data_IF_048334190567
#
_entry.id   IF_048334190567
#
_cell.length_a   1.000
_cell.length_b   1.000
_cell.length_c   1.000
_cell.angle_alpha   90.00
_cell.angle_beta   90.00
_cell.angle_gamma   90.00
#
_symmetry.space_group_name_H-M   'P 1'
#
loop_
_entity.id
_entity.type
_entity.pdbx_description
1 polymer ?
2 non-polymer ?
3 non-polymer ?
4 non-polymer ?
5 non-polymer ?
6 water ?
#
# COMPACT_ATOMS: atom_id res chain seq x y z
N UNK A 14 2.41 3.77 -24.28
CA UNK A 14 1.06 3.50 -24.84
C UNK A 14 0.72 1.99 -24.88
N UNK A 15 -0.47 1.69 -24.38
CA UNK A 15 -1.05 0.36 -24.46
C UNK A 15 -2.46 0.49 -25.03
N UNK A 16 -2.87 -0.54 -25.73
CA UNK A 16 -4.23 -0.61 -26.26
C UNK A 16 -5.17 -1.00 -25.14
N UNK A 17 -6.31 -0.33 -25.03
CA UNK A 17 -7.37 -0.73 -24.02
C UNK A 17 -6.84 -0.83 -22.58
N UNK A 18 -6.25 0.20 -22.01
CA UNK A 18 -5.70 0.07 -20.70
C UNK A 18 -6.79 -0.05 -19.65
N UNK A 19 -6.60 -0.87 -18.64
CA UNK A 19 -7.58 -1.05 -17.52
C UNK A 19 -7.21 -0.32 -16.29
N UNK A 20 -6.11 0.39 -16.27
CA UNK A 20 -5.66 1.04 -15.02
C UNK A 20 -5.30 2.42 -15.40
N UNK A 21 -6.33 3.19 -15.64
CA UNK A 21 -6.22 4.50 -16.19
C UNK A 21 -6.83 5.60 -15.34
N UNK A 22 -8.04 5.39 -14.91
CA UNK A 22 -8.84 6.42 -14.26
C UNK A 22 -9.17 5.90 -12.86
N UNK A 23 -9.12 6.81 -11.87
CA UNK A 23 -9.64 6.54 -10.56
C UNK A 23 -11.01 7.23 -10.37
N UNK A 24 -11.97 6.43 -9.90
CA UNK A 24 -13.30 6.89 -9.61
C UNK A 24 -13.59 6.74 -8.14
N UNK A 25 -14.59 7.45 -7.63
CA UNK A 25 -15.08 7.23 -6.27
C UNK A 25 -15.57 5.83 -6.14
N UNK A 26 -15.10 5.09 -5.14
CA UNK A 26 -15.53 3.70 -4.93
C UNK A 26 -16.99 3.60 -4.62
N UNK A 27 -17.56 4.63 -4.01
CA UNK A 27 -18.98 4.55 -3.59
C UNK A 27 -19.92 4.88 -4.68
N UNK A 28 -19.61 5.68 -5.67
CA UNK A 28 -20.58 6.14 -6.67
C UNK A 28 -20.10 6.24 -8.04
N UNK A 29 -18.81 6.13 -8.35
CA UNK A 29 -18.32 6.22 -9.67
C UNK A 29 -17.94 7.55 -10.25
N UNK A 30 -18.05 8.64 -9.45
CA UNK A 30 -17.62 9.94 -9.94
C UNK A 30 -16.15 9.86 -10.38
N UNK A 31 -15.83 10.47 -11.52
CA UNK A 31 -14.44 10.56 -11.97
C UNK A 31 -13.66 11.46 -11.02
N UNK A 32 -12.50 10.97 -10.58
CA UNK A 32 -11.69 11.71 -9.57
C UNK A 32 -10.29 11.99 -10.09
N UNK A 33 -9.51 11.02 -10.54
CA UNK A 33 -8.14 11.31 -10.97
C UNK A 33 -7.69 10.28 -11.96
N UNK A 34 -6.40 10.27 -12.24
CA UNK A 34 -5.84 9.40 -13.27
C UNK A 34 -4.52 8.91 -12.83
N UNK A 35 -4.14 7.72 -13.21
CA UNK A 35 -2.81 7.23 -12.85
C UNK A 35 -1.65 8.12 -13.38
N UNK A 36 -1.88 8.70 -14.52
CA UNK A 36 -0.87 9.58 -15.11
C UNK A 36 -0.58 10.79 -14.21
N UNK A 37 -1.53 11.11 -13.30
CA UNK A 37 -1.35 12.28 -12.45
C UNK A 37 -0.82 11.93 -11.07
N UNK A 38 -0.35 10.75 -10.83
CA UNK A 38 0.30 10.45 -9.57
C UNK A 38 1.55 11.32 -9.40
N UNK A 39 1.84 11.76 -8.17
CA UNK A 39 2.85 12.72 -7.89
C UNK A 39 3.78 12.18 -6.82
N UNK A 40 5.03 11.89 -7.15
CA UNK A 40 5.91 11.37 -6.10
C UNK A 40 6.47 12.36 -5.07
N UNK A 41 5.65 12.84 -4.15
CA UNK A 41 6.05 13.73 -3.05
C UNK A 41 7.10 13.14 -2.14
N UNK A 42 8.24 13.82 -1.95
CA UNK A 42 9.29 13.22 -1.12
C UNK A 42 9.80 11.91 -1.69
N UNK A 43 9.70 11.69 -3.01
CA UNK A 43 10.13 10.49 -3.67
C UNK A 43 9.19 9.29 -3.76
N UNK A 44 7.97 9.47 -3.29
CA UNK A 44 7.03 8.34 -3.29
C UNK A 44 5.64 8.92 -3.47
N UNK A 45 4.83 8.35 -4.34
CA UNK A 45 3.43 8.82 -4.41
C UNK A 45 2.62 8.29 -3.24
N UNK A 46 3.09 7.26 -2.55
CA UNK A 46 2.35 6.70 -1.42
C UNK A 46 2.95 7.14 -0.08
N UNK A 47 2.08 7.66 0.81
CA UNK A 47 2.45 8.11 2.12
C UNK A 47 1.52 7.48 3.13
N UNK A 48 2.03 6.73 4.12
CA UNK A 48 1.18 6.10 5.07
C UNK A 48 1.24 6.91 6.37
N UNK A 49 0.09 7.35 6.82
CA UNK A 49 -0.03 8.38 7.85
C UNK A 49 -1.15 8.08 8.79
N UNK A 50 -1.18 8.72 9.97
CA UNK A 50 -2.32 8.64 10.86
C UNK A 50 -2.80 9.96 11.34
N UNK A 51 -4.08 10.12 11.58
CA UNK A 51 -4.63 11.34 12.15
C UNK A 51 -4.69 11.30 13.69
N UNK A 52 -5.18 12.39 14.30
CA UNK A 52 -5.24 12.46 15.78
C UNK A 52 -6.20 11.47 16.37
N UNK A 53 -7.11 10.91 15.56
CA UNK A 53 -8.02 9.85 16.05
C UNK A 53 -7.43 8.49 15.80
N UNK A 54 -6.18 8.40 15.44
CA UNK A 54 -5.45 7.14 15.22
C UNK A 54 -5.80 6.40 13.95
N UNK A 55 -6.57 6.97 13.06
CA UNK A 55 -6.91 6.32 11.79
C UNK A 55 -5.70 6.32 10.88
N UNK A 56 -5.35 5.18 10.29
CA UNK A 56 -4.23 5.03 9.34
C UNK A 56 -4.79 5.18 7.96
N UNK A 57 -4.09 5.94 7.13
CA UNK A 57 -4.52 6.16 5.72
C UNK A 57 -3.31 5.87 4.83
N UNK A 58 -3.59 5.13 3.74
CA UNK A 58 -2.65 4.95 2.66
C UNK A 58 -3.00 6.03 1.66
N UNK A 59 -2.26 7.08 1.68
CA UNK A 59 -2.52 8.31 0.90
C UNK A 59 -1.69 8.24 -0.40
N UNK A 60 -2.38 8.39 -1.52
CA UNK A 60 -1.68 8.54 -2.80
C UNK A 60 -1.75 9.99 -3.18
N UNK A 61 -0.60 10.56 -3.55
CA UNK A 61 -0.53 11.97 -3.96
C UNK A 61 -0.73 12.10 -5.45
N UNK A 62 -1.57 13.04 -5.82
CA UNK A 62 -1.88 13.36 -7.23
C UNK A 62 -1.67 14.83 -7.45
N UNK A 63 -1.13 15.17 -8.63
CA UNK A 63 -1.00 16.57 -8.99
C UNK A 63 -2.32 17.25 -9.22
N UNK A 64 -3.31 16.48 -9.66
CA UNK A 64 -4.57 16.97 -10.13
C UNK A 64 -5.64 15.96 -9.72
N UNK A 65 -6.81 16.50 -9.56
CA UNK A 65 -8.02 15.70 -9.32
C UNK A 65 -9.17 16.55 -9.70
N UNK A 66 -10.31 15.90 -9.93
CA UNK A 66 -11.56 16.53 -10.31
C UNK A 66 -12.67 15.85 -9.57
N UNK A 67 -13.85 16.37 -9.66
CA UNK A 67 -15.06 15.69 -9.11
C UNK A 67 -15.15 15.73 -7.63
N UNK A 68 -14.32 16.52 -6.97
CA UNK A 68 -14.33 16.68 -5.51
C UNK A 68 -15.05 17.90 -5.13
N UNK A 69 -15.37 18.05 -3.84
CA UNK A 69 -15.75 19.32 -3.26
C UNK A 69 -14.88 19.58 -2.08
N UNK A 70 -14.22 20.74 -2.08
CA UNK A 70 -13.24 21.09 -1.03
C UNK A 70 -13.97 21.85 -0.01
N UNK A 71 -13.92 21.45 1.26
CA UNK A 71 -14.78 21.93 2.31
C UNK A 71 -14.04 22.85 3.24
N UNK A 72 -14.60 24.06 3.39
CA UNK A 72 -14.00 25.01 4.32
C UNK A 72 -12.74 25.63 3.85
N UNK A 73 -12.02 26.19 4.83
CA UNK A 73 -10.83 26.92 4.64
C UNK A 73 -9.59 26.06 5.14
N UNK A 74 -8.44 26.34 4.63
CA UNK A 74 -7.29 25.53 4.91
C UNK A 74 -6.82 25.59 6.34
N UNK A 75 -6.19 24.53 6.84
CA UNK A 75 -5.57 24.45 8.12
C UNK A 75 -4.21 23.84 8.03
N UNK A 76 -3.23 24.33 8.75
CA UNK A 76 -1.96 23.68 8.86
C UNK A 76 -1.88 22.64 9.97
N UNK A 77 -2.90 22.49 10.78
CA UNK A 77 -2.82 21.65 11.98
C UNK A 77 -2.60 20.21 11.62
N UNK A 78 -1.59 19.60 12.19
CA UNK A 78 -1.33 18.18 12.05
C UNK A 78 -0.99 17.86 10.59
N UNK A 79 -0.61 18.80 9.74
CA UNK A 79 -0.39 18.44 8.35
C UNK A 79 0.71 17.42 8.19
N UNK A 80 0.39 16.40 7.36
CA UNK A 80 1.36 15.34 7.06
C UNK A 80 2.44 15.77 6.10
N UNK A 81 2.31 16.95 5.51
CA UNK A 81 3.20 17.39 4.46
C UNK A 81 3.73 18.77 4.84
N UNK A 82 5.04 18.84 5.09
CA UNK A 82 5.61 20.07 5.62
C UNK A 82 5.42 21.23 4.66
N UNK A 83 4.90 22.33 5.23
CA UNK A 83 4.67 23.54 4.50
C UNK A 83 3.36 23.66 3.81
N UNK A 84 2.50 22.61 3.94
CA UNK A 84 1.19 22.63 3.30
C UNK A 84 0.07 22.68 4.30
N UNK A 85 -0.99 23.38 3.92
CA UNK A 85 -2.21 23.46 4.68
C UNK A 85 -3.22 22.62 3.92
N UNK A 86 -4.17 22.07 4.62
CA UNK A 86 -5.14 21.09 4.00
C UNK A 86 -6.56 21.60 4.11
N UNK A 87 -7.36 21.10 3.19
CA UNK A 87 -8.82 21.23 3.16
C UNK A 87 -9.35 19.78 2.94
N UNK A 88 -10.39 19.42 3.63
CA UNK A 88 -11.09 18.12 3.33
C UNK A 88 -11.59 18.12 1.94
N UNK A 89 -11.40 16.99 1.29
CA UNK A 89 -11.90 16.76 -0.09
C UNK A 89 -12.93 15.62 -0.08
N UNK A 90 -14.16 15.98 -0.32
CA UNK A 90 -15.24 15.01 -0.44
C UNK A 90 -15.48 14.70 -1.88
N UNK A 91 -15.96 13.51 -2.16
CA UNK A 91 -16.57 13.27 -3.49
C UNK A 91 -17.67 14.27 -3.70
N UNK A 92 -17.58 15.00 -4.84
CA UNK A 92 -18.58 15.99 -5.10
C UNK A 92 -19.90 15.47 -5.47
N UNK A 93 -20.02 14.19 -5.75
CA UNK A 93 -21.27 13.60 -6.10
C UNK A 93 -21.92 12.99 -4.85
N UNK A 94 -21.21 12.08 -4.17
CA UNK A 94 -21.85 11.37 -3.06
C UNK A 94 -21.45 11.82 -1.66
N UNK A 95 -20.41 12.64 -1.51
CA UNK A 95 -19.98 13.09 -0.20
C UNK A 95 -19.02 12.20 0.51
N UNK A 96 -18.63 11.08 -0.02
CA UNK A 96 -17.62 10.21 0.59
C UNK A 96 -16.33 11.01 0.81
N UNK A 97 -15.71 10.83 1.97
CA UNK A 97 -14.46 11.54 2.23
C UNK A 97 -13.33 10.86 1.51
N UNK A 98 -12.83 11.47 0.43
CA UNK A 98 -11.83 10.89 -0.41
C UNK A 98 -10.40 11.27 -0.12
N UNK A 99 -10.22 12.38 0.61
CA UNK A 99 -8.88 12.79 1.00
C UNK A 99 -8.82 14.24 1.34
N UNK A 100 -7.77 14.91 0.84
CA UNK A 100 -7.50 16.30 1.24
C UNK A 100 -6.85 16.98 0.04
N UNK A 101 -7.10 18.28 -0.03
CA UNK A 101 -6.35 19.14 -0.95
C UNK A 101 -5.33 19.93 -0.14
N UNK A 102 -4.13 19.95 -0.62
CA UNK A 102 -3.02 20.68 0.06
C UNK A 102 -2.62 21.88 -0.75
N UNK A 103 -2.40 22.98 -0.04
CA UNK A 103 -1.98 24.25 -0.69
C UNK A 103 -1.05 25.00 0.26
N UNK A 104 -0.50 26.06 -0.30
CA UNK A 104 0.27 26.96 0.48
C UNK A 104 1.76 26.61 0.59
N UNK A 105 2.18 25.56 -0.09
CA UNK A 105 3.53 25.05 -0.02
C UNK A 105 4.36 25.47 -1.24
N UNK A 106 5.35 24.61 -1.51
CA UNK A 106 6.38 24.91 -2.51
C UNK A 106 6.70 23.68 -3.30
N UNK A 107 6.73 23.84 -4.62
CA UNK A 107 7.20 22.80 -5.55
C UNK A 107 6.65 21.39 -5.28
N UNK A 108 5.34 21.21 -5.41
CA UNK A 108 4.37 22.14 -5.90
C UNK A 108 3.74 23.03 -4.83
N UNK A 109 3.07 24.04 -5.28
CA UNK A 109 2.28 24.84 -4.34
C UNK A 109 1.10 24.05 -3.78
N UNK A 110 0.52 23.20 -4.65
CA UNK A 110 -0.68 22.47 -4.35
C UNK A 110 -0.64 21.05 -4.84
N UNK A 111 -1.39 20.16 -4.19
CA UNK A 111 -1.59 18.80 -4.67
C UNK A 111 -2.75 18.18 -3.91
N UNK A 112 -3.15 16.98 -4.32
CA UNK A 112 -4.18 16.22 -3.60
C UNK A 112 -3.59 14.98 -2.97
N UNK A 113 -4.01 14.69 -1.75
CA UNK A 113 -3.71 13.41 -1.11
C UNK A 113 -4.97 12.62 -0.95
N UNK A 114 -5.12 11.55 -1.73
CA UNK A 114 -6.38 10.81 -1.75
C UNK A 114 -6.17 9.43 -1.10
N UNK A 115 -7.18 8.94 -0.46
CA UNK A 115 -7.15 7.68 0.27
C UNK A 115 -7.36 6.55 -0.70
N UNK A 116 -6.30 5.73 -0.89
CA UNK A 116 -6.27 4.80 -2.01
C UNK A 116 -7.43 3.86 -2.04
N UNK A 117 -7.79 3.30 -0.87
CA UNK A 117 -8.84 2.30 -0.77
C UNK A 117 -10.26 2.86 -0.87
N UNK A 118 -10.38 4.18 -1.03
CA UNK A 118 -11.66 4.80 -1.28
C UNK A 118 -11.90 5.10 -2.71
N UNK A 119 -10.96 4.71 -3.57
CA UNK A 119 -11.04 4.90 -5.03
C UNK A 119 -11.15 3.53 -5.70
N UNK A 120 -11.71 3.48 -6.88
CA UNK A 120 -11.70 2.31 -7.78
C UNK A 120 -10.94 2.65 -9.04
N UNK A 121 -10.06 1.80 -9.48
CA UNK A 121 -9.25 2.08 -10.67
C UNK A 121 -9.76 1.27 -11.88
N UNK A 122 -9.74 1.90 -13.07
CA UNK A 122 -10.32 1.16 -14.20
C UNK A 122 -10.01 1.90 -15.48
N UNK A 123 -10.65 1.44 -16.55
CA UNK A 123 -10.39 1.98 -17.87
C UNK A 123 -10.77 3.43 -18.08
N UNK A 124 -10.21 4.04 -19.11
CA UNK A 124 -10.37 5.43 -19.49
C UNK A 124 -11.79 5.74 -20.00
N UNK A 125 -12.15 7.01 -20.04
CA UNK A 125 -13.50 7.40 -20.56
C UNK A 125 -13.29 8.09 -21.89
N UNK B 14 10.91 -21.68 13.54
CA UNK B 14 10.98 -22.55 12.33
C UNK B 14 9.57 -22.75 11.90
N UNK B 15 9.36 -22.94 10.59
CA UNK B 15 8.06 -23.11 9.96
C UNK B 15 8.03 -24.49 9.30
N UNK B 16 7.02 -25.31 9.69
CA UNK B 16 6.99 -26.71 9.28
C UNK B 16 5.93 -26.95 8.24
N UNK B 17 5.08 -25.97 8.00
CA UNK B 17 3.87 -26.16 7.20
C UNK B 17 3.41 -24.85 6.67
N UNK B 18 2.35 -24.86 5.85
CA UNK B 18 1.79 -23.61 5.42
C UNK B 18 1.11 -22.89 6.54
N UNK B 19 0.74 -21.66 6.27
CA UNK B 19 -0.07 -20.86 7.21
C UNK B 19 -1.30 -21.63 7.65
N UNK B 20 -1.80 -21.29 8.83
CA UNK B 20 -2.93 -21.97 9.34
C UNK B 20 -4.17 -21.49 8.70
N UNK B 21 -4.14 -20.49 7.78
CA UNK B 21 -5.36 -20.10 7.15
C UNK B 21 -5.42 -20.22 5.59
N UNK B 22 -6.67 -20.47 5.18
CA UNK B 22 -6.97 -20.69 3.80
C UNK B 22 -8.16 -19.88 3.43
N UNK B 23 -8.35 -19.64 2.14
CA UNK B 23 -9.53 -18.99 1.58
C UNK B 23 -10.34 -20.04 0.86
N UNK B 24 -11.60 -20.15 1.27
CA UNK B 24 -12.50 -21.12 0.65
C UNK B 24 -13.53 -20.35 -0.13
N UNK B 25 -14.14 -21.02 -1.12
CA UNK B 25 -15.30 -20.46 -1.79
C UNK B 25 -16.38 -20.22 -0.79
N UNK B 26 -16.91 -19.01 -0.74
CA UNK B 26 -17.92 -18.68 0.28
C UNK B 26 -19.20 -19.50 0.02
N UNK B 27 -19.48 -19.84 -1.24
CA UNK B 27 -20.72 -20.56 -1.55
C UNK B 27 -20.71 -22.03 -1.33
N UNK B 28 -19.59 -22.72 -1.55
CA UNK B 28 -19.58 -24.18 -1.33
C UNK B 28 -18.48 -24.71 -0.42
N UNK B 29 -17.56 -23.87 0.00
CA UNK B 29 -16.51 -24.33 0.83
C UNK B 29 -15.28 -24.93 0.27
N UNK B 30 -15.20 -25.10 -1.04
CA UNK B 30 -14.02 -25.69 -1.67
C UNK B 30 -12.81 -24.76 -1.33
N UNK B 31 -11.67 -25.30 -0.96
CA UNK B 31 -10.48 -24.59 -0.83
C UNK B 31 -10.03 -24.00 -2.17
N UNK B 32 -9.73 -22.72 -2.16
CA UNK B 32 -9.31 -21.97 -3.36
C UNK B 32 -7.93 -21.44 -3.25
N UNK B 33 -7.56 -20.72 -2.19
CA UNK B 33 -6.20 -20.21 -2.10
C UNK B 33 -5.81 -20.06 -0.65
N UNK B 34 -4.69 -19.41 -0.40
CA UNK B 34 -4.10 -19.41 0.92
C UNK B 34 -3.48 -18.08 1.17
N UNK B 35 -3.50 -17.61 2.41
CA UNK B 35 -2.85 -16.43 2.81
C UNK B 35 -1.35 -16.36 2.51
N UNK B 36 -0.70 -17.51 2.56
CA UNK B 36 0.73 -17.55 2.24
C UNK B 36 0.97 -17.14 0.77
N UNK B 37 -0.06 -17.23 -0.06
CA UNK B 37 0.08 -16.93 -1.48
C UNK B 37 -0.39 -15.55 -1.86
N UNK B 38 -0.68 -14.67 -0.88
CA UNK B 38 -1.01 -13.32 -1.20
C UNK B 38 0.13 -12.66 -1.96
N UNK B 39 -0.19 -11.83 -2.95
CA UNK B 39 0.80 -11.30 -3.86
C UNK B 39 0.62 -9.82 -3.97
N UNK B 40 1.56 -9.02 -3.50
CA UNK B 40 1.36 -7.57 -3.54
C UNK B 40 1.66 -6.92 -4.88
N UNK B 41 0.83 -7.13 -5.87
CA UNK B 41 1.01 -6.57 -7.22
C UNK B 41 0.89 -5.08 -7.15
N UNK B 42 1.84 -4.35 -7.78
CA UNK B 42 1.78 -2.91 -7.71
C UNK B 42 1.89 -2.37 -6.28
N UNK B 43 2.43 -3.12 -5.33
CA UNK B 43 2.61 -2.74 -3.96
C UNK B 43 1.46 -2.98 -3.00
N UNK B 44 0.45 -3.70 -3.46
CA UNK B 44 -0.71 -3.91 -2.60
C UNK B 44 -1.32 -5.21 -3.04
N UNK B 45 -1.72 -6.11 -2.11
CA UNK B 45 -2.52 -7.23 -2.52
C UNK B 45 -3.97 -6.92 -2.80
N UNK B 46 -4.44 -5.79 -2.30
CA UNK B 46 -5.83 -5.35 -2.59
C UNK B 46 -5.92 -4.33 -3.67
N UNK B 47 -6.79 -4.57 -4.65
CA UNK B 47 -7.01 -3.64 -5.73
C UNK B 47 -8.51 -3.44 -5.88
N UNK B 48 -9.01 -2.26 -5.69
CA UNK B 48 -10.38 -1.89 -5.95
C UNK B 48 -10.41 -1.37 -7.36
N UNK B 49 -11.24 -1.99 -8.18
CA UNK B 49 -11.19 -1.82 -9.66
C UNK B 49 -12.58 -1.74 -10.20
N UNK B 50 -12.73 -1.25 -11.44
CA UNK B 50 -14.01 -1.27 -12.11
C UNK B 50 -13.82 -1.70 -13.56
N UNK B 51 -14.84 -2.38 -14.09
CA UNK B 51 -14.76 -2.94 -15.45
C UNK B 51 -15.42 -1.92 -16.43
N UNK B 52 -15.44 -2.24 -17.76
CA UNK B 52 -16.01 -1.33 -18.71
C UNK B 52 -17.53 -1.11 -18.57
N UNK B 53 -18.20 -2.05 -17.87
CA UNK B 53 -19.63 -1.88 -17.59
C UNK B 53 -19.86 -1.14 -16.32
N UNK B 54 -18.82 -0.66 -15.71
CA UNK B 54 -18.88 0.15 -14.46
C UNK B 54 -19.15 -0.71 -13.24
N UNK B 55 -18.97 -2.00 -13.26
CA UNK B 55 -19.08 -2.80 -12.05
C UNK B 55 -17.79 -2.70 -11.28
N UNK B 56 -17.89 -2.51 -9.97
CA UNK B 56 -16.76 -2.36 -9.03
C UNK B 56 -16.51 -3.63 -8.33
N UNK B 57 -15.23 -4.00 -8.22
CA UNK B 57 -14.80 -5.21 -7.50
C UNK B 57 -13.68 -4.87 -6.60
N UNK B 58 -13.58 -5.56 -5.51
CA UNK B 58 -12.46 -5.53 -4.64
C UNK B 58 -11.71 -6.82 -4.71
N UNK B 59 -10.58 -6.82 -5.34
CA UNK B 59 -9.82 -8.00 -5.71
C UNK B 59 -8.58 -8.12 -4.86
N UNK B 60 -8.29 -9.34 -4.39
CA UNK B 60 -7.02 -9.68 -3.72
C UNK B 60 -6.21 -10.52 -4.66
N UNK B 61 -4.94 -10.21 -4.76
CA UNK B 61 -4.04 -10.97 -5.65
C UNK B 61 -3.36 -12.11 -4.92
N UNK B 62 -3.38 -13.27 -5.59
CA UNK B 62 -2.74 -14.49 -5.07
C UNK B 62 -1.85 -15.05 -6.13
N UNK B 63 -0.72 -15.62 -5.78
CA UNK B 63 0.20 -16.21 -6.77
C UNK B 63 -0.38 -17.47 -7.40
N UNK B 64 -1.05 -18.29 -6.64
CA UNK B 64 -1.60 -19.58 -7.03
C UNK B 64 -3.01 -19.68 -6.51
N UNK B 65 -3.74 -20.61 -7.04
CA UNK B 65 -5.05 -20.99 -6.55
C UNK B 65 -5.33 -22.40 -7.01
N UNK B 66 -6.37 -22.99 -6.48
CA UNK B 66 -6.82 -24.32 -6.89
C UNK B 66 -8.31 -24.38 -6.83
N UNK B 67 -8.83 -25.40 -7.49
CA UNK B 67 -10.28 -25.60 -7.42
C UNK B 67 -11.10 -24.72 -8.28
N UNK B 68 -10.50 -23.89 -9.12
CA UNK B 68 -11.25 -23.05 -10.04
C UNK B 68 -11.37 -23.70 -11.39
N UNK B 69 -12.22 -23.13 -12.22
CA UNK B 69 -12.32 -23.47 -13.67
C UNK B 69 -12.21 -22.17 -14.41
N UNK B 70 -11.21 -22.04 -15.29
CA UNK B 70 -10.98 -20.86 -16.07
C UNK B 70 -11.71 -20.98 -17.36
N UNK B 71 -12.48 -20.01 -17.80
CA UNK B 71 -13.31 -20.16 -18.97
C UNK B 71 -12.90 -19.18 -20.04
N UNK B 72 -12.81 -19.64 -21.25
CA UNK B 72 -12.52 -18.78 -22.36
C UNK B 72 -11.06 -18.60 -22.67
N UNK B 73 -10.80 -17.98 -23.82
CA UNK B 73 -9.45 -17.67 -24.17
C UNK B 73 -9.01 -16.42 -23.37
N UNK B 74 -7.74 -16.24 -23.11
CA UNK B 74 -7.25 -15.06 -22.42
C UNK B 74 -7.49 -13.82 -23.27
N UNK B 75 -7.76 -12.69 -22.60
CA UNK B 75 -8.02 -11.42 -23.26
C UNK B 75 -7.17 -10.39 -22.63
N UNK B 76 -6.65 -9.46 -23.47
CA UNK B 76 -5.97 -8.33 -22.95
C UNK B 76 -6.85 -7.11 -22.73
N UNK B 77 -8.11 -7.19 -23.11
CA UNK B 77 -9.00 -5.98 -23.12
C UNK B 77 -9.18 -5.42 -21.73
N UNK B 78 -8.83 -4.20 -21.48
CA UNK B 78 -9.03 -3.51 -20.21
C UNK B 78 -8.48 -4.28 -19.05
N UNK B 79 -7.37 -4.99 -19.25
CA UNK B 79 -6.79 -5.68 -18.10
C UNK B 79 -6.40 -4.69 -16.98
N UNK B 80 -6.75 -5.06 -15.76
CA UNK B 80 -6.38 -4.23 -14.61
C UNK B 80 -4.89 -4.28 -14.30
N UNK B 81 -4.18 -5.26 -14.86
CA UNK B 81 -2.78 -5.46 -14.56
C UNK B 81 -2.00 -5.39 -15.84
N UNK B 82 -1.30 -4.27 -16.05
CA UNK B 82 -0.59 -4.03 -17.28
C UNK B 82 0.38 -5.16 -17.58
N UNK B 83 0.35 -5.65 -18.81
CA UNK B 83 1.22 -6.71 -19.21
C UNK B 83 0.60 -8.09 -19.13
N UNK B 84 -0.62 -8.18 -18.61
CA UNK B 84 -1.27 -9.46 -18.43
C UNK B 84 -2.55 -9.57 -19.19
N UNK B 85 -2.88 -10.77 -19.67
CA UNK B 85 -4.21 -11.11 -20.15
C UNK B 85 -4.99 -11.78 -19.04
N UNK B 86 -6.27 -11.75 -19.12
CA UNK B 86 -7.16 -12.32 -18.10
C UNK B 86 -8.08 -13.38 -18.67
N UNK B 87 -8.49 -14.30 -17.79
CA UNK B 87 -9.56 -15.24 -18.05
C UNK B 87 -10.45 -15.29 -16.82
N UNK B 88 -11.74 -15.39 -16.98
CA UNK B 88 -12.68 -15.55 -15.88
C UNK B 88 -12.41 -16.82 -15.11
N UNK B 89 -12.48 -16.72 -13.81
CA UNK B 89 -12.34 -17.86 -12.90
C UNK B 89 -13.60 -18.15 -12.10
N UNK B 90 -14.15 -19.32 -12.30
CA UNK B 90 -15.30 -19.77 -11.53
C UNK B 90 -14.89 -20.81 -10.58
N UNK B 91 -15.56 -20.96 -9.43
CA UNK B 91 -15.36 -22.14 -8.62
C UNK B 91 -15.68 -23.39 -9.42
N UNK B 92 -14.75 -24.35 -9.49
CA UNK B 92 -15.00 -25.55 -10.23
C UNK B 92 -16.02 -26.46 -9.68
N UNK B 93 -16.29 -26.31 -8.40
CA UNK B 93 -17.22 -27.18 -7.71
C UNK B 93 -18.63 -26.64 -7.78
N UNK B 94 -18.86 -25.34 -7.59
CA UNK B 94 -20.18 -24.80 -7.58
C UNK B 94 -20.52 -23.71 -8.61
N UNK B 95 -19.53 -23.22 -9.32
CA UNK B 95 -19.73 -22.20 -10.32
C UNK B 95 -19.72 -20.75 -9.93
N UNK B 96 -19.53 -20.49 -8.64
CA UNK B 96 -19.45 -19.07 -8.19
C UNK B 96 -18.38 -18.32 -8.91
N UNK B 97 -18.60 -17.09 -9.34
CA UNK B 97 -17.57 -16.31 -10.01
C UNK B 97 -16.66 -15.75 -8.98
N UNK B 98 -15.44 -16.32 -8.88
CA UNK B 98 -14.53 -15.96 -7.80
C UNK B 98 -13.49 -14.94 -8.23
N UNK B 99 -13.23 -14.72 -9.49
CA UNK B 99 -12.29 -13.72 -9.94
C UNK B 99 -11.80 -13.97 -11.36
N UNK B 100 -10.49 -13.83 -11.51
CA UNK B 100 -9.85 -13.91 -12.82
C UNK B 100 -8.46 -14.48 -12.63
N UNK B 101 -7.99 -15.16 -13.65
CA UNK B 101 -6.59 -15.56 -13.78
C UNK B 101 -5.86 -14.69 -14.75
N UNK B 102 -4.64 -14.28 -14.42
CA UNK B 102 -3.82 -13.41 -15.23
C UNK B 102 -2.63 -14.21 -15.74
N UNK B 103 -2.25 -13.94 -16.97
CA UNK B 103 -1.12 -14.68 -17.59
C UNK B 103 -0.44 -13.75 -18.61
N UNK B 104 0.70 -14.27 -19.05
CA UNK B 104 1.42 -13.64 -20.20
C UNK B 104 2.31 -12.54 -19.77
N UNK B 105 2.47 -12.32 -18.49
CA UNK B 105 3.48 -11.40 -17.92
C UNK B 105 4.84 -12.01 -17.63
N UNK B 106 5.67 -11.25 -16.92
CA UNK B 106 6.89 -11.77 -16.31
C UNK B 106 6.98 -11.39 -14.86
N UNK B 107 7.50 -12.30 -14.04
CA UNK B 107 7.74 -12.07 -12.65
C UNK B 107 6.55 -11.46 -11.88
N UNK B 108 5.46 -12.20 -11.71
CA UNK B 108 5.29 -13.57 -12.16
C UNK B 108 4.64 -13.68 -13.51
N UNK B 109 4.75 -14.81 -14.12
CA UNK B 109 4.10 -15.03 -15.41
C UNK B 109 2.59 -15.14 -15.24
N UNK B 110 2.14 -15.69 -14.12
CA UNK B 110 0.72 -15.89 -13.88
C UNK B 110 0.40 -15.57 -12.43
N UNK B 111 -0.85 -15.17 -12.16
CA UNK B 111 -1.38 -14.99 -10.85
C UNK B 111 -2.87 -14.85 -10.89
N UNK B 112 -3.56 -14.83 -9.76
CA UNK B 112 -5.00 -14.66 -9.72
C UNK B 112 -5.39 -13.37 -9.06
N UNK B 113 -6.47 -12.80 -9.51
CA UNK B 113 -7.15 -11.72 -8.78
C UNK B 113 -8.49 -12.22 -8.36
N UNK B 114 -8.69 -12.45 -7.08
CA UNK B 114 -9.88 -13.09 -6.56
C UNK B 114 -10.75 -12.08 -5.82
N UNK B 115 -12.04 -12.17 -5.92
CA UNK B 115 -13.01 -11.21 -5.31
C UNK B 115 -13.12 -11.55 -3.86
N UNK B 116 -12.58 -10.67 -2.98
CA UNK B 116 -12.46 -10.96 -1.55
C UNK B 116 -13.78 -11.28 -0.95
N UNK B 117 -14.85 -10.57 -1.29
CA UNK B 117 -16.21 -10.84 -0.75
C UNK B 117 -16.80 -12.17 -1.09
N UNK B 118 -16.23 -12.88 -2.06
CA UNK B 118 -16.71 -14.20 -2.49
C UNK B 118 -15.91 -15.31 -1.91
N UNK B 119 -14.98 -15.01 -1.03
CA UNK B 119 -14.12 -15.95 -0.38
C UNK B 119 -14.44 -15.91 1.14
N UNK B 120 -14.13 -16.98 1.85
CA UNK B 120 -14.24 -17.02 3.32
C UNK B 120 -12.94 -17.50 3.81
N UNK B 121 -12.29 -16.78 4.72
CA UNK B 121 -11.00 -17.15 5.29
C UNK B 121 -11.24 -17.88 6.56
N UNK B 122 -10.39 -18.90 6.82
CA UNK B 122 -10.66 -19.78 7.94
C UNK B 122 -9.49 -20.72 8.12
N UNK B 123 -9.50 -21.46 9.20
CA UNK B 123 -8.38 -22.39 9.40
C UNK B 123 -8.38 -23.54 8.43
N UNK B 124 -7.18 -23.98 8.16
CA UNK B 124 -6.92 -25.03 7.17
C UNK B 124 -7.38 -26.41 7.68
N UNK C 19 2.44 16.95 11.64
CA UNK C 19 1.76 15.59 11.64
C UNK C 19 2.72 14.45 11.51
N UNK C 20 4.01 14.66 11.76
CA UNK C 20 4.99 13.59 11.57
C UNK C 20 5.86 13.52 12.78
N UNK C 21 5.22 13.22 13.90
CA UNK C 21 5.80 13.22 15.18
C UNK C 21 6.02 11.87 15.85
N UNK C 22 5.08 10.98 15.68
CA UNK C 22 5.12 9.62 16.22
C UNK C 22 5.10 8.63 15.05
N UNK C 23 5.92 7.59 15.18
CA UNK C 23 6.10 6.59 14.11
C UNK C 23 5.60 5.29 14.65
N UNK C 24 4.74 4.66 13.85
CA UNK C 24 4.04 3.41 14.24
C UNK C 24 4.12 2.36 13.16
N UNK C 25 3.93 1.10 13.49
CA UNK C 25 3.84 0.04 12.51
C UNK C 25 2.72 0.31 11.53
N UNK C 26 3.04 0.28 10.24
CA UNK C 26 2.02 0.52 9.23
C UNK C 26 0.95 -0.57 9.17
N UNK C 27 1.31 -1.78 9.54
CA UNK C 27 0.37 -2.91 9.46
C UNK C 27 -0.61 -3.02 10.58
N UNK C 28 -0.19 -2.66 11.81
CA UNK C 28 -1.05 -2.85 12.96
C UNK C 28 -1.17 -1.62 13.86
N UNK C 29 -0.34 -0.62 13.67
CA UNK C 29 -0.43 0.57 14.48
C UNK C 29 0.41 0.65 15.75
N UNK C 30 1.15 -0.44 16.09
CA UNK C 30 2.00 -0.44 17.23
C UNK C 30 2.91 0.80 17.30
N UNK C 31 2.99 1.47 18.42
CA UNK C 31 3.82 2.62 18.58
C UNK C 31 5.28 2.17 18.61
N UNK C 32 6.15 2.81 17.82
CA UNK C 32 7.55 2.41 17.71
C UNK C 32 8.53 3.51 18.16
N UNK C 33 8.44 4.71 17.61
CA UNK C 33 9.40 5.74 18.00
C UNK C 33 8.80 7.11 17.77
N UNK C 34 9.64 8.14 18.00
CA UNK C 34 9.13 9.51 17.92
C UNK C 34 10.22 10.40 17.37
N UNK C 35 9.75 11.55 16.88
CA UNK C 35 10.69 12.47 16.20
C UNK C 35 11.73 13.02 17.15
N UNK C 36 11.50 13.10 18.41
CA UNK C 36 12.51 13.53 19.38
C UNK C 36 13.74 12.65 19.37
N UNK C 37 13.59 11.42 18.94
CA UNK C 37 14.70 10.47 18.93
C UNK C 37 15.28 10.24 17.56
N UNK C 38 14.83 10.98 16.57
CA UNK C 38 15.32 10.81 15.21
C UNK C 38 16.66 11.44 15.16
N UNK C 39 17.57 10.78 14.45
CA UNK C 39 18.97 11.22 14.31
C UNK C 39 19.19 11.75 12.89
N UNK C 40 19.33 13.05 12.74
CA UNK C 40 19.68 13.58 11.42
C UNK C 40 21.15 13.38 10.99
N UNK C 41 21.36 13.36 9.68
CA UNK C 41 22.71 13.45 9.14
C UNK C 41 22.63 14.68 8.26
N UNK C 42 23.33 15.71 8.68
CA UNK C 42 23.26 17.05 7.93
C UNK C 42 21.80 17.54 7.93
N UNK C 43 21.27 17.75 6.72
CA UNK C 43 19.85 18.17 6.52
C UNK C 43 18.87 17.08 6.28
N UNK C 44 19.33 15.81 6.34
CA UNK C 44 18.51 14.63 6.08
C UNK C 44 18.12 13.89 7.35
N UNK C 45 16.82 13.65 7.45
CA UNK C 45 16.28 12.80 8.48
C UNK C 45 16.07 11.41 7.96
N UNK C 46 15.96 11.20 6.68
CA UNK C 46 15.85 9.85 6.10
C UNK C 46 17.00 9.66 5.19
N UNK C 47 17.38 8.41 4.97
CA UNK C 47 18.53 8.01 4.12
C UNK C 47 18.08 7.05 3.06
N UNK C 48 18.44 7.29 1.81
CA UNK C 48 18.08 6.33 0.76
C UNK C 48 19.26 5.31 0.71
N UNK C 49 18.90 4.03 0.80
CA UNK C 49 19.86 2.95 0.80
C UNK C 49 19.38 1.89 -0.17
N UNK C 50 20.32 1.06 -0.62
CA UNK C 50 19.99 0.00 -1.58
C UNK C 50 20.47 -1.32 -0.92
N UNK C 51 19.60 -2.32 -0.84
CA UNK C 51 20.00 -3.63 -0.37
C UNK C 51 20.88 -4.35 -1.39
N UNK C 52 21.36 -5.57 -1.06
CA UNK C 52 22.23 -6.28 -1.99
C UNK C 52 21.59 -6.57 -3.37
N UNK C 53 20.26 -6.59 -3.41
CA UNK C 53 19.54 -6.83 -4.69
C UNK C 53 19.27 -5.57 -5.42
N UNK C 54 19.75 -4.44 -4.92
CA UNK C 54 19.47 -3.14 -5.53
C UNK C 54 18.07 -2.60 -5.31
N UNK C 55 17.30 -3.14 -4.39
CA UNK C 55 16.03 -2.50 -4.00
C UNK C 55 16.34 -1.27 -3.13
N UNK C 56 15.63 -0.18 -3.36
CA UNK C 56 15.76 1.05 -2.53
C UNK C 56 14.85 0.99 -1.32
N UNK C 57 15.39 1.45 -0.18
CA UNK C 57 14.61 1.73 0.99
C UNK C 57 14.98 3.16 1.47
N UNK C 58 14.04 3.78 2.12
CA UNK C 58 14.29 4.99 2.89
C UNK C 58 14.33 4.60 4.37
N UNK C 59 15.45 4.84 5.03
CA UNK C 59 15.67 4.44 6.43
C UNK C 59 15.69 5.66 7.35
N UNK C 60 14.92 5.61 8.43
CA UNK C 60 15.00 6.60 9.53
C UNK C 60 15.79 6.01 10.67
N UNK C 61 16.77 6.75 11.20
CA UNK C 61 17.52 6.31 12.36
C UNK C 61 17.00 6.96 13.62
N UNK C 62 16.78 6.14 14.65
CA UNK C 62 16.27 6.59 15.94
C UNK C 62 17.14 6.10 17.05
N UNK C 63 17.46 6.96 18.00
CA UNK C 63 18.27 6.55 19.14
C UNK C 63 17.60 5.57 20.08
N UNK C 64 16.29 5.67 20.18
CA UNK C 64 15.45 4.83 21.06
C UNK C 64 14.26 4.36 20.31
N UNK C 65 13.72 3.23 20.72
CA UNK C 65 12.46 2.70 20.10
C UNK C 65 11.82 1.78 21.12
N UNK C 66 10.53 1.56 20.88
CA UNK C 66 9.78 0.63 21.72
C UNK C 66 8.99 -0.30 20.81
N UNK C 67 8.49 -1.36 21.47
CA UNK C 67 7.50 -2.15 20.77
C UNK C 67 7.98 -3.04 19.65
N UNK C 68 9.28 -3.24 19.59
CA UNK C 68 9.91 -4.13 18.63
C UNK C 68 10.29 -5.41 19.34
N UNK C 69 10.63 -6.39 18.51
CA UNK C 69 11.30 -7.60 18.97
C UNK C 69 12.55 -7.81 18.20
N UNK C 70 13.70 -7.80 18.87
CA UNK C 70 15.00 -7.95 18.19
C UNK C 70 15.36 -9.42 18.11
N UNK C 71 15.65 -9.94 16.96
CA UNK C 71 15.74 -11.40 16.82
C UNK C 71 17.11 -11.75 16.28
N UNK C 72 17.64 -12.81 16.85
CA UNK C 72 18.86 -13.42 16.34
C UNK C 72 20.10 -12.70 16.76
N UNK C 73 21.17 -13.12 16.11
CA UNK C 73 22.48 -12.64 16.43
C UNK C 73 22.89 -11.51 15.45
N UNK C 74 23.77 -10.63 15.88
CA UNK C 74 24.17 -9.53 15.01
C UNK C 74 24.94 -10.01 13.77
N UNK C 75 24.84 -9.25 12.67
CA UNK C 75 25.53 -9.51 11.43
C UNK C 75 26.10 -8.20 10.90
N UNK C 76 27.30 -8.29 10.31
CA UNK C 76 27.83 -7.19 9.57
C UNK C 76 27.49 -7.17 8.09
N UNK C 77 26.81 -8.19 7.58
CA UNK C 77 26.65 -8.36 6.13
C UNK C 77 25.91 -7.21 5.46
N UNK C 78 26.55 -6.58 4.49
CA UNK C 78 25.97 -5.48 3.74
C UNK C 78 25.49 -4.32 4.60
N UNK C 79 26.09 -4.11 5.77
CA UNK C 79 25.56 -3.03 6.65
C UNK C 79 25.61 -1.69 5.98
N UNK C 80 24.52 -0.93 6.06
CA UNK C 80 24.49 0.40 5.51
C UNK C 80 25.24 1.39 6.33
N UNK C 81 25.67 1.01 7.53
CA UNK C 81 26.36 1.92 8.44
C UNK C 81 27.71 1.31 8.75
N UNK C 82 28.76 1.90 8.25
CA UNK C 82 30.08 1.21 8.23
C UNK C 82 30.56 1.00 9.65
N UNK C 83 30.92 -0.26 9.97
CA UNK C 83 31.38 -0.60 11.31
C UNK C 83 30.31 -0.96 12.30
N UNK C 84 29.04 -0.96 11.86
CA UNK C 84 27.93 -1.37 12.73
C UNK C 84 27.35 -2.70 12.27
N UNK C 85 27.05 -3.54 13.24
CA UNK C 85 26.37 -4.81 12.98
C UNK C 85 24.90 -4.60 13.25
N UNK C 86 24.08 -5.38 12.59
CA UNK C 86 22.63 -5.27 12.72
C UNK C 86 22.00 -6.54 13.21
N UNK C 87 20.83 -6.39 13.77
CA UNK C 87 19.92 -7.47 14.19
C UNK C 87 18.54 -7.08 13.68
N UNK C 88 17.78 -8.02 13.20
CA UNK C 88 16.44 -7.78 12.68
C UNK C 88 15.52 -7.27 13.79
N UNK C 89 14.72 -6.28 13.43
CA UNK C 89 13.70 -5.74 14.33
C UNK C 89 12.31 -5.97 13.75
N UNK C 90 11.52 -6.78 14.45
CA UNK C 90 10.14 -6.99 14.09
C UNK C 90 9.21 -6.18 14.93
N UNK C 91 8.06 -5.85 14.41
CA UNK C 91 6.97 -5.33 15.24
C UNK C 91 6.63 -6.37 16.30
N UNK C 92 6.62 -5.97 17.56
CA UNK C 92 6.25 -6.89 18.60
C UNK C 92 4.79 -7.26 18.66
N UNK C 93 3.95 -6.49 18.01
CA UNK C 93 2.54 -6.74 18.01
C UNK C 93 2.11 -7.63 16.91
N UNK C 94 2.58 -7.40 15.67
CA UNK C 94 2.11 -8.18 14.49
C UNK C 94 3.20 -8.95 13.79
N UNK C 95 4.44 -8.76 14.12
CA UNK C 95 5.55 -9.48 13.48
C UNK C 95 6.11 -8.87 12.19
N UNK C 96 5.52 -7.83 11.65
CA UNK C 96 6.04 -7.14 10.46
C UNK C 96 7.51 -6.75 10.63
N UNK C 97 8.34 -6.96 9.64
CA UNK C 97 9.74 -6.57 9.68
C UNK C 97 9.85 -5.09 9.45
N UNK C 98 10.19 -4.34 10.54
CA UNK C 98 10.20 -2.88 10.47
C UNK C 98 11.58 -2.31 10.24
N UNK C 99 12.64 -3.06 10.48
CA UNK C 99 13.98 -2.58 10.26
C UNK C 99 14.98 -3.37 11.06
N UNK C 100 15.95 -2.67 11.65
CA UNK C 100 17.10 -3.31 12.25
C UNK C 100 17.57 -2.52 13.45
N UNK C 101 18.20 -3.19 14.37
CA UNK C 101 18.96 -2.50 15.46
C UNK C 101 20.42 -2.59 15.15
N UNK C 102 21.11 -1.49 15.24
CA UNK C 102 22.55 -1.38 14.92
C UNK C 102 23.34 -1.17 16.18
N UNK C 103 24.54 -1.79 16.16
CA UNK C 103 25.48 -1.55 17.28
C UNK C 103 26.89 -1.50 16.68
N UNK C 104 27.67 -0.49 17.13
CA UNK C 104 29.07 -0.36 16.77
C UNK C 104 29.80 0.67 17.63
N UNK C 105 30.86 1.26 17.09
CA UNK C 105 32.00 1.75 17.92
C UNK C 105 31.88 3.19 18.38
N UNK C 106 31.46 4.07 17.47
CA UNK C 106 31.43 5.48 17.75
C UNK C 106 30.05 5.94 18.20
N UNK C 107 29.96 7.21 18.45
CA UNK C 107 28.71 7.89 18.75
C UNK C 107 27.91 7.98 17.46
N UNK C 108 26.73 7.41 17.37
CA UNK C 108 26.02 6.79 18.54
C UNK C 108 26.31 5.30 18.55
N UNK C 109 26.49 4.70 19.73
CA UNK C 109 26.91 3.36 19.77
C UNK C 109 25.85 2.37 19.30
N UNK C 110 24.58 2.74 19.53
CA UNK C 110 23.47 1.95 19.07
C UNK C 110 22.38 2.88 18.56
N UNK C 111 21.61 2.35 17.62
CA UNK C 111 20.44 3.03 17.12
C UNK C 111 19.57 2.01 16.38
N UNK C 112 18.40 2.44 16.07
CA UNK C 112 17.43 1.64 15.27
C UNK C 112 17.30 2.28 13.92
N UNK C 113 17.49 1.50 12.86
CA UNK C 113 17.31 1.92 11.48
C UNK C 113 16.05 1.31 10.94
N UNK C 114 14.99 2.09 10.81
CA UNK C 114 13.68 1.55 10.48
C UNK C 114 13.27 2.00 9.07
N UNK C 115 12.53 1.13 8.38
CA UNK C 115 12.13 1.32 7.01
C UNK C 115 10.96 2.21 6.90
N UNK C 116 11.13 3.36 6.24
CA UNK C 116 10.01 4.34 6.09
C UNK C 116 8.71 3.71 5.57
N UNK C 117 8.78 2.85 4.55
CA UNK C 117 7.57 2.31 4.00
C UNK C 117 6.94 1.16 4.83
N UNK C 118 7.52 0.83 5.96
CA UNK C 118 6.91 -0.10 6.90
C UNK C 118 6.31 0.63 8.06
N UNK C 119 6.33 1.95 8.06
CA UNK C 119 5.88 2.78 9.19
C UNK C 119 4.78 3.73 8.76
N UNK C 120 3.96 4.15 9.65
CA UNK C 120 2.95 5.24 9.46
C UNK C 120 3.38 6.38 10.42
N UNK C 121 3.29 7.61 9.93
CA UNK C 121 3.66 8.76 10.79
C UNK C 121 2.40 9.54 11.13
N UNK C 122 2.39 10.16 12.32
CA UNK C 122 1.26 11.01 12.67
C UNK C 122 1.59 11.86 13.87
N UNK C 123 0.58 12.63 14.29
CA UNK C 123 0.81 13.62 15.34
C UNK C 123 1.04 13.03 16.71
N UNK C 124 1.72 13.87 17.56
CA UNK C 124 1.89 13.43 18.98
C UNK C 124 0.54 13.21 19.70
#
# INVERSE_FOLDING_TARGET
>A
AMPLDAGGQNSTQMVLAPGASIFRCRQCGQTISRRDWLLPMGGDHEHVVFNPAGMIFRVWCFSLAQGLRLIGAPSGEFSWFKGYDWTIALCGQCGSHLGWHYEGGSQPQTFFGLIKDRLAEGPAD
>B
AMPLDAGGQNSTQMVLAPGASIFRCRQCGQTISRRDWLLPMGGDHEHVVFNPAGMIFRVWCFSLAQGLRLIGAPSGEFSWFKGYDWTIALCGQCGSHLGWHYEGGSQPQTFFGLIKDRLAEGPAD
>C
AMPLDAGGQNSTQMVLAPGASIFRCRQCGQTISRRDWLLPMGGDHEHVVFNPAGMIFRVWCFSLAQGLRLIGAPSGEFSWFKGYDWTIALCGQCGSHLGWHYEGGSQPQTFFGLIKDRLAEGPAD
#
